data_IF_764852183452
#
_entry.id   IF_764852183452
#
_cell.length_a   1.000
_cell.length_b   1.000
_cell.length_c   1.000
_cell.angle_alpha   90.00
_cell.angle_beta   90.00
_cell.angle_gamma   90.00
#
_symmetry.space_group_name_H-M   'P 1'
#
loop_
_entity.id
_entity.type
_entity.pdbx_description
1 polymer ?
#
# COMPACT_ATOMS: atom_id res chain seq x y z
N UNK A 1 4.93 39.98 37.15
CA UNK A 1 5.81 39.23 36.87
C UNK A 1 5.63 37.98 35.75
N UNK A 2 4.65 38.42 35.29
CA UNK A 2 4.18 37.82 34.43
C UNK A 2 4.13 38.09 32.51
N UNK A 3 4.78 38.96 32.58
CA UNK A 3 5.40 39.93 30.84
C UNK A 3 6.90 40.02 30.59
N UNK A 4 7.50 39.25 31.28
CA UNK A 4 8.63 39.07 30.57
C UNK A 4 9.41 37.47 30.22
N UNK A 5 8.58 36.85 30.30
CA UNK A 5 8.69 35.46 29.91
C UNK A 5 8.19 35.50 28.39
N UNK A 6 7.39 36.42 28.06
CA UNK A 6 6.94 36.52 26.81
C UNK A 6 7.56 37.38 25.47
N UNK A 7 8.47 38.23 25.86
CA UNK A 7 9.62 38.90 24.99
C UNK A 7 10.60 38.41 25.14
N UNK A 8 10.61 37.27 26.33
CA UNK A 8 12.18 36.29 25.78
C UNK A 8 11.91 35.29 24.83
N UNK A 9 10.67 34.56 24.80
CA UNK A 9 10.56 34.06 23.72
C UNK A 9 10.55 34.56 21.96
N UNK A 10 10.38 35.71 22.40
CA UNK A 10 9.69 36.33 21.13
C UNK A 10 11.68 36.79 20.18
N UNK A 11 12.38 37.18 21.09
CA UNK A 11 13.64 37.64 20.88
C UNK A 11 14.21 36.33 20.28
N UNK A 12 14.40 34.90 20.25
CA UNK A 12 14.75 33.79 20.14
C UNK A 12 14.28 33.65 18.87
N UNK A 13 13.32 33.49 18.62
CA UNK A 13 12.40 33.07 17.64
C UNK A 13 12.85 33.94 16.06
N UNK A 14 13.85 34.56 16.26
CA UNK A 14 14.14 35.68 15.21
C UNK A 14 15.49 35.30 14.34
N UNK A 15 16.35 34.17 14.85
CA UNK A 15 17.32 33.84 13.97
C UNK A 15 17.99 32.69 13.95
N UNK A 16 17.00 31.50 13.78
CA UNK A 16 17.51 30.07 13.67
C UNK A 16 16.32 29.72 13.36
N UNK A 17 16.11 29.12 11.96
CA UNK A 17 15.24 28.76 11.10
C UNK A 17 15.57 27.45 11.76
N UNK A 18 15.38 26.66 12.93
CA UNK A 18 15.25 25.49 13.21
C UNK A 18 14.73 24.55 12.38
N UNK A 19 15.18 23.51 12.16
CA UNK A 19 14.11 22.69 11.04
C UNK A 19 13.76 21.53 11.75
N UNK A 20 13.68 21.76 13.50
CA UNK A 20 13.11 20.64 14.33
C UNK A 20 12.44 21.36 15.56
N UNK A 21 11.77 20.93 16.44
CA UNK A 21 11.22 21.62 17.21
C UNK A 21 12.08 21.61 18.58
N UNK A 22 12.73 20.44 19.15
CA UNK A 22 13.32 20.08 20.11
C UNK A 22 14.28 18.92 20.04
N UNK A 23 15.61 18.47 20.93
CA UNK A 23 16.20 17.43 20.96
C UNK A 23 16.16 16.53 22.42
N UNK A 24 16.14 15.39 22.21
CA UNK A 24 16.35 14.55 23.27
C UNK A 24 17.11 13.13 22.83
N UNK A 25 17.93 13.01 24.10
CA UNK A 25 19.00 11.47 23.57
C UNK A 25 19.64 11.55 22.58
N UNK A 26 20.02 12.75 21.85
CA UNK A 26 20.92 12.64 20.84
C UNK A 26 19.98 12.50 19.43
N UNK A 27 18.90 12.56 19.52
CA UNK A 27 17.69 13.14 17.98
C UNK A 27 17.29 13.80 18.57
N UNK A 28 16.49 14.87 17.25
CA UNK A 28 15.97 15.44 16.67
C UNK A 28 14.36 15.39 16.49
N UNK A 29 13.21 16.08 17.14
CA UNK A 29 12.20 16.27 16.73
C UNK A 29 10.52 17.43 16.37
N UNK A 30 10.26 16.73 15.53
CA UNK A 30 9.22 17.88 15.27
C UNK A 30 7.94 17.35 15.56
N UNK A 31 7.09 18.29 16.80
CA UNK A 31 5.63 17.91 17.13
C UNK A 31 4.58 17.60 15.91
N UNK A 32 4.62 17.04 15.66
CA UNK A 32 2.99 15.95 14.89
C UNK A 32 1.70 17.19 15.47
N UNK A 33 1.90 16.56 16.45
CA UNK A 33 0.51 16.92 17.21
C UNK A 33 0.55 17.27 18.68
N UNK A 34 0.02 18.81 18.95
CA UNK A 34 -0.01 19.48 20.33
C UNK A 34 -1.29 19.27 20.60
N UNK A 35 -1.79 18.74 20.71
CA UNK A 35 -3.27 18.10 21.25
C UNK A 35 -3.58 16.59 21.63
N UNK A 36 -3.87 16.11 22.58
CA UNK A 36 -3.87 14.35 22.92
C UNK A 36 -4.84 14.24 21.72
N UNK A 37 -3.96 12.85 21.28
CA UNK A 37 -2.71 12.92 21.99
C UNK A 37 -1.45 12.94 20.85
N UNK A 38 -1.02 13.64 21.90
CA UNK A 38 0.50 14.23 21.80
C UNK A 38 1.30 13.36 20.63
N UNK A 39 1.90 13.70 19.76
CA UNK A 39 2.71 12.66 19.30
C UNK A 39 3.92 13.70 18.27
N UNK A 40 4.85 13.47 18.11
CA UNK A 40 6.56 13.57 17.40
C UNK A 40 6.52 12.34 16.30
N UNK A 41 7.63 13.07 16.02
CA UNK A 41 8.32 12.37 14.16
C UNK A 41 10.03 13.03 14.81
N UNK A 42 10.41 11.88 14.54
CA UNK A 42 12.29 11.76 14.54
C UNK A 42 12.61 12.63 13.17
N UNK A 43 13.50 13.36 13.34
CA UNK A 43 13.52 14.22 12.34
C UNK A 43 15.15 14.80 12.30
N UNK A 44 15.86 14.91 11.36
CA UNK A 44 17.36 15.74 11.04
C UNK A 44 17.63 16.92 11.83
N UNK A 45 19.24 16.77 11.75
CA UNK A 45 19.76 18.30 11.96
C UNK A 45 19.67 19.28 10.46
N UNK A 46 18.82 20.22 10.05
CA UNK A 46 19.55 20.78 9.17
C UNK A 46 20.95 20.86 8.70
N UNK A 47 21.86 20.80 7.65
CA UNK A 47 23.06 20.66 7.16
C UNK A 47 24.05 19.84 7.63
N UNK A 48 23.58 19.15 8.99
CA UNK A 48 24.35 18.06 9.80
C UNK A 48 23.82 16.44 9.88
N UNK A 49 24.04 15.67 9.09
CA UNK A 49 23.62 14.24 9.60
C UNK A 49 24.16 13.96 10.62
N UNK A 50 23.69 13.23 11.28
CA UNK A 50 23.91 12.37 12.62
C UNK A 50 25.31 11.83 12.16
N UNK A 51 26.18 11.55 13.12
CA UNK A 51 27.48 11.27 13.15
C UNK A 51 27.70 10.25 13.89
N UNK A 52 26.58 8.79 13.82
CA UNK A 52 26.31 7.89 15.11
C UNK A 52 25.92 6.73 13.73
N UNK A 53 26.59 5.84 14.62
CA UNK A 53 27.02 4.69 14.59
C UNK A 53 25.63 3.94 14.67
N UNK A 54 25.19 3.96 15.33
CA UNK A 54 23.37 3.79 15.64
C UNK A 54 22.71 4.28 16.77
N UNK A 55 21.59 3.97 16.63
CA UNK A 55 20.38 5.17 16.70
C UNK A 55 19.30 4.43 17.78
N UNK A 56 18.76 4.40 18.56
CA UNK A 56 17.70 3.86 19.58
C UNK A 56 16.61 4.76 19.42
N UNK A 57 15.55 4.62 18.65
CA UNK A 57 14.20 5.32 18.82
C UNK A 57 13.65 5.30 20.17
N UNK A 58 13.34 6.14 20.87
CA UNK A 58 12.24 5.78 22.13
C UNK A 58 10.94 5.61 21.78
N UNK A 59 9.88 5.28 22.17
CA UNK A 59 8.24 5.03 22.47
C UNK A 59 7.25 6.64 22.30
N UNK A 60 8.80 7.53 23.53
CA UNK A 60 8.21 8.42 23.98
C UNK A 60 9.83 9.33 24.50
N UNK A 61 9.08 10.63 24.28
CA UNK A 61 10.05 11.75 24.50
C UNK A 61 9.33 12.62 25.12
N UNK A 62 9.52 13.68 26.39
CA UNK A 62 9.64 14.41 27.00
C UNK A 62 9.66 15.99 26.46
N UNK A 63 9.36 16.84 26.39
CA UNK A 63 9.51 18.40 26.30
C UNK A 63 8.39 19.27 26.41
N UNK A 64 9.08 20.19 27.34
CA UNK A 64 8.29 21.34 28.20
C UNK A 64 6.85 20.94 28.73
N UNK A 65 7.27 19.96 29.66
CA UNK A 65 6.26 19.06 30.70
C UNK A 65 4.99 18.16 30.02
N UNK A 66 5.39 17.87 28.29
CA UNK A 66 4.48 17.00 28.00
C UNK A 66 5.24 16.23 27.65
N UNK A 67 4.47 14.78 27.42
CA UNK A 67 5.32 13.33 26.92
C UNK A 67 4.27 13.56 25.28
N UNK A 68 5.23 13.06 24.30
CA UNK A 68 4.94 13.05 22.85
C UNK A 68 5.46 11.63 23.07
N UNK A 69 4.66 10.74 22.29
CA UNK A 69 4.63 9.67 21.48
C UNK A 69 4.94 9.55 20.19
N UNK A 70 6.52 9.18 20.29
CA UNK A 70 6.95 8.82 18.93
C UNK A 70 6.38 8.04 17.92
N UNK A 71 5.75 8.64 16.94
CA UNK A 71 4.62 7.82 15.54
C UNK A 71 5.17 7.72 14.48
N UNK A 72 6.00 8.84 13.87
CA UNK A 72 6.88 8.74 12.44
C UNK A 72 8.46 8.46 12.72
N UNK A 73 8.74 8.14 12.03
CA UNK A 73 10.50 8.66 11.24
C UNK A 73 10.37 9.15 10.13
N UNK A 74 10.62 11.07 10.38
CA UNK A 74 10.39 11.81 9.56
C UNK A 74 10.83 11.84 8.10
N UNK A 75 11.08 12.74 6.96
CA UNK A 75 11.76 12.69 5.97
C UNK A 75 12.62 13.02 6.10
N UNK A 76 13.49 12.70 5.03
CA UNK A 76 15.14 12.46 5.30
C UNK A 76 15.60 12.30 6.59
N UNK A 77 15.06 11.74 7.92
CA UNK A 77 15.33 11.83 9.34
C UNK A 77 16.66 11.33 9.90
N UNK A 78 16.98 10.05 8.92
CA UNK A 78 18.72 10.21 8.58
C UNK A 78 19.31 9.97 7.41
N UNK A 79 18.65 10.74 6.88
CA UNK A 79 19.65 11.12 5.59
C UNK A 79 21.00 11.65 5.84
N UNK A 80 22.31 10.41 4.90
CA UNK A 80 23.07 11.26 4.82
C UNK A 80 23.91 10.57 6.19
N UNK A 81 23.42 9.20 6.99
CA UNK A 81 24.11 9.06 8.14
C UNK A 81 24.77 8.08 7.42
N UNK A 82 25.69 8.15 6.77
CA UNK A 82 26.72 7.02 6.34
C UNK A 82 27.32 6.00 7.06
N UNK A 83 27.67 6.10 8.80
CA UNK A 83 28.06 5.32 9.56
C UNK A 83 27.04 4.94 10.49
N UNK A 84 25.95 4.86 10.23
CA UNK A 84 25.03 4.59 10.65
C UNK A 84 24.76 2.82 10.22
N UNK A 85 24.71 2.08 11.70
CA UNK A 85 24.71 0.59 11.21
C UNK A 85 23.62 -0.38 11.39
N UNK A 86 22.83 0.33 12.56
CA UNK A 86 21.96 -0.17 13.13
C UNK A 86 20.66 0.97 13.84
N UNK A 87 19.48 0.70 13.64
CA UNK A 87 18.15 1.56 13.81
C UNK A 87 17.33 0.44 15.27
N UNK A 88 17.01 0.67 16.04
CA UNK A 88 15.95 0.30 16.82
C UNK A 88 14.82 0.95 16.58
N UNK A 89 13.79 0.72 16.11
CA UNK A 89 12.30 1.14 15.74
C UNK A 89 11.68 0.25 17.26
N UNK A 90 11.01 1.29 17.88
CA UNK A 90 10.13 0.85 18.56
C UNK A 90 8.68 0.52 17.69
N UNK A 91 7.41 -0.27 18.67
CA UNK A 91 6.06 -0.47 18.22
C UNK A 91 5.40 1.10 18.38
N UNK A 92 5.78 1.95 18.52
CA UNK A 92 5.05 3.27 18.66
C UNK A 92 4.77 3.82 17.42
N UNK A 93 6.23 3.13 16.19
CA UNK A 93 6.24 3.84 14.76
C UNK A 93 5.14 3.32 14.09
N UNK A 94 4.13 4.14 13.58
CA UNK A 94 3.31 3.69 12.74
C UNK A 94 3.83 4.10 11.01
N UNK A 95 4.82 5.05 10.69
CA UNK A 95 5.43 5.32 9.24
C UNK A 95 6.62 5.78 8.94
N UNK A 96 7.32 5.11 8.04
CA UNK A 96 8.70 5.54 7.79
C UNK A 96 8.60 6.45 6.59
N UNK A 97 8.93 8.26 6.87
CA UNK A 97 8.75 9.04 5.44
C UNK A 97 9.97 8.85 4.42
N UNK A 98 9.84 9.51 3.41
CA UNK A 98 10.68 9.46 1.77
C UNK A 98 11.83 10.09 2.61
N UNK A 99 12.75 8.94 1.97
CA UNK A 99 14.25 9.66 2.38
C UNK A 99 14.69 9.14 3.80
N UNK A 100 13.92 8.45 4.81
CA UNK A 100 14.43 8.69 5.79
C UNK A 100 15.66 7.97 6.43
N UNK A 101 16.19 7.05 5.33
CA UNK A 101 17.09 6.08 5.21
C UNK A 101 18.36 6.28 4.06
N UNK A 102 17.80 7.50 3.15
CA UNK A 102 18.40 7.46 2.10
C UNK A 102 19.94 8.11 2.30
N UNK A 103 20.98 6.74 1.75
CA UNK A 103 22.26 7.01 1.44
C UNK A 103 22.92 6.80 2.74
N UNK A 104 22.35 6.17 3.73
CA UNK A 104 22.95 5.27 5.23
C UNK A 104 23.51 3.54 4.69
N UNK A 105 24.67 4.34 3.85
CA UNK A 105 25.64 3.14 3.22
C UNK A 105 26.11 2.25 4.51
N UNK A 106 25.94 2.46 5.35
CA UNK A 106 26.64 1.02 6.51
C UNK A 106 25.33 0.47 6.81
N UNK A 107 23.89 0.73 6.79
CA UNK A 107 22.76 0.20 7.20
C UNK A 107 22.49 -0.77 6.31
N UNK A 108 22.83 -2.11 7.00
CA UNK A 108 23.07 -2.99 5.83
C UNK A 108 21.83 -4.17 6.16
N UNK A 109 21.36 -4.07 8.01
CA UNK A 109 20.10 -4.63 7.89
C UNK A 109 19.16 -3.93 8.31
N UNK A 110 18.21 -3.98 8.69
CA UNK A 110 16.80 -3.29 9.66
C UNK A 110 15.43 -3.91 10.04
N UNK A 111 15.50 -4.46 11.31
CA UNK A 111 13.92 -4.61 11.50
C UNK A 111 13.07 -3.75 11.70
N UNK A 112 11.87 -4.12 10.89
CA UNK A 112 10.30 -3.28 10.73
C UNK A 112 9.78 -3.63 11.71
N UNK A 113 9.27 -3.10 13.03
CA UNK A 113 7.87 -3.43 13.27
C UNK A 113 6.83 -3.47 12.55
N UNK A 114 5.81 -4.48 13.03
CA UNK A 114 4.56 -4.77 13.01
C UNK A 114 3.63 -3.44 13.00
N UNK A 115 3.97 -2.73 13.52
CA UNK A 115 3.02 -1.26 13.72
C UNK A 115 3.35 -0.31 12.47
N UNK A 116 4.03 -0.89 12.19
CA UNK A 116 5.00 0.32 10.41
C UNK A 116 3.57 -0.11 9.61
N UNK A 117 2.76 1.08 9.43
CA UNK A 117 1.93 0.54 7.98
C UNK A 117 2.40 1.50 6.97
N UNK A 118 2.95 2.23 7.19
CA UNK A 118 3.18 3.13 5.76
C UNK A 118 4.97 3.07 6.15
N UNK A 119 5.22 2.88 4.71
CA UNK A 119 6.25 3.31 4.24
C UNK A 119 6.53 4.04 2.86
N UNK A 120 7.17 5.34 2.92
CA UNK A 120 6.82 6.17 1.54
C UNK A 120 8.17 5.94 0.45
N UNK A 121 8.04 5.67 -0.73
CA UNK A 121 8.73 5.78 -1.78
C UNK A 121 10.58 6.26 -1.24
N UNK A 122 11.48 5.61 -2.22
CA UNK A 122 12.56 6.14 -1.49
C UNK A 122 13.08 6.37 0.24
N UNK A 123 12.46 5.50 1.30
CA UNK A 123 13.15 5.41 2.20
C UNK A 123 14.08 4.95 2.51
N UNK A 124 14.48 3.71 1.82
CA UNK A 124 16.09 3.39 1.55
C UNK A 124 17.06 3.29 0.42
N UNK A 125 16.83 4.08 -0.32
CA UNK A 125 17.35 4.79 -1.38
C UNK A 125 19.21 4.39 -0.90
N UNK A 126 19.71 4.14 -2.30
CA UNK A 126 21.38 4.08 -1.90
C UNK A 126 21.35 4.21 -0.35
N UNK A 127 21.43 3.23 0.58
CA UNK A 127 21.66 2.52 1.58
C UNK A 127 22.18 1.23 2.10
N UNK A 128 23.05 0.51 2.20
CA UNK A 128 23.53 -0.67 2.17
C UNK A 128 22.85 -1.51 2.00
N UNK A 129 21.35 -1.49 2.59
CA UNK A 129 20.87 -2.46 2.32
C UNK A 129 19.96 -2.71 0.63
N UNK A 130 19.78 -1.26 0.43
CA UNK A 130 19.58 -0.80 -1.00
C UNK A 130 20.59 -1.37 -2.19
N UNK A 131 21.53 -1.07 -1.57
CA UNK A 131 22.98 -1.52 -2.28
C UNK A 131 23.16 -2.81 -3.01
N UNK A 132 23.15 -3.21 -1.33
CA UNK A 132 23.69 -5.07 -1.14
C UNK A 132 22.41 -6.00 -2.13
N UNK A 133 22.96 -6.26 -3.54
CA UNK A 133 21.49 -7.00 -4.26
C UNK A 133 21.59 -8.78 -3.42
N UNK A 134 21.52 -9.32 -2.85
CA UNK A 134 21.58 -9.91 -2.07
C UNK A 134 20.28 -10.23 -1.16
N UNK A 135 19.84 -9.15 -1.10
CA UNK A 135 18.37 -8.37 -0.38
C UNK A 135 17.50 -8.35 -1.65
N UNK A 136 17.69 -8.49 -3.22
CA UNK A 136 16.68 -8.34 -3.91
C UNK A 136 16.80 -9.47 -4.65
N UNK A 137 14.92 -10.29 -4.53
CA UNK A 137 14.68 -11.28 -5.14
C UNK A 137 14.09 -11.13 -6.30
N UNK A 138 14.39 -12.14 -7.39
CA UNK A 138 13.93 -11.54 -8.57
C UNK A 138 13.37 -10.22 -8.77
N UNK A 139 14.42 -9.50 -8.66
CA UNK A 139 14.24 -8.45 -8.99
C UNK A 139 13.48 -6.84 -8.31
N UNK A 140 13.36 -7.62 -6.74
CA UNK A 140 12.21 -6.97 -5.67
C UNK A 140 12.71 -7.05 -4.48
N UNK A 141 12.74 -5.69 -3.67
CA UNK A 141 13.36 -5.59 -2.56
C UNK A 141 12.80 -6.07 -1.28
N UNK A 142 13.12 -6.63 -0.81
CA UNK A 142 12.45 -7.04 0.67
C UNK A 142 12.91 -6.81 1.90
N UNK A 143 12.49 -6.02 2.81
CA UNK A 143 12.91 -5.63 3.99
C UNK A 143 12.04 -5.90 4.94
N UNK A 144 12.12 -6.90 6.14
CA UNK A 144 11.55 -7.57 6.76
C UNK A 144 10.37 -8.26 6.22
N UNK A 145 9.24 -8.18 6.31
CA UNK A 145 8.20 -8.49 6.12
C UNK A 145 7.26 -7.89 4.69
N UNK A 146 7.96 -6.73 4.35
CA UNK A 146 7.96 -5.63 4.00
C UNK A 146 8.17 -5.43 2.05
N UNK A 147 7.43 -5.48 0.95
CA UNK A 147 7.82 -5.43 -0.07
C UNK A 147 8.06 -4.17 -0.11
N UNK A 148 9.28 -3.18 -0.60
CA UNK A 148 10.01 -2.52 -0.57
C UNK A 148 9.80 -1.74 -2.17
N UNK A 149 10.34 -2.42 -2.82
CA UNK A 149 10.41 -1.99 -4.47
C UNK A 149 10.72 -2.81 -5.36
N UNK A 150 10.51 -2.62 -6.45
CA UNK A 150 10.21 -3.68 -7.76
C UNK A 150 11.40 -2.59 -8.42
N UNK A 151 12.86 -3.19 -9.42
CA UNK A 151 13.55 -2.89 -10.13
C UNK A 151 13.21 -1.86 -11.38
N UNK A 152 13.20 -1.14 -11.86
CA UNK A 152 12.42 -0.66 -13.10
C UNK A 152 13.04 -1.44 -14.41
N UNK A 153 11.39 -1.73 -14.86
CA UNK A 153 11.65 -2.73 -16.23
C UNK A 153 11.43 -4.32 -15.78
N UNK A 154 11.04 -4.49 -14.72
CA UNK A 154 10.48 -5.64 -14.09
C UNK A 154 9.16 -5.74 -15.21
N UNK A 155 9.10 -6.77 -15.84
CA UNK A 155 8.03 -7.37 -16.89
C UNK A 155 7.56 -8.83 -16.17
N UNK A 156 6.44 -9.26 -17.54
CA UNK A 156 6.20 -10.51 -17.23
C UNK A 156 5.31 -10.92 -16.22
N UNK A 157 5.62 -11.94 -14.99
CA UNK A 157 4.18 -12.02 -14.42
C UNK A 157 5.60 -12.30 -12.93
N UNK A 158 4.77 -11.87 -11.65
CA UNK A 158 5.53 -11.96 -10.50
C UNK A 158 4.64 -12.84 -9.47
N UNK A 159 5.31 -13.23 -8.23
CA UNK A 159 4.74 -13.72 -7.25
C UNK A 159 5.18 -13.12 -6.11
N UNK A 160 4.75 -12.70 -5.23
CA UNK A 160 5.02 -11.95 -4.19
C UNK A 160 5.41 -13.10 -2.93
N UNK A 161 6.67 -12.77 -2.27
CA UNK A 161 7.13 -13.65 -1.46
C UNK A 161 5.66 -14.39 -0.26
N UNK A 162 5.74 -15.33 0.00
CA UNK A 162 4.86 -15.55 1.28
C UNK A 162 5.78 -15.35 2.59
N UNK A 163 4.62 -14.46 3.22
CA UNK A 163 4.87 -13.72 4.66
C UNK A 163 5.01 -12.30 4.68
N UNK A 164 4.86 -12.02 3.15
CA UNK A 164 4.90 -10.35 2.90
C UNK A 164 3.10 -10.20 3.69
N UNK A 165 3.56 -9.12 4.12
CA UNK A 165 2.51 -8.18 5.11
C UNK A 165 2.43 -7.20 4.14
N UNK A 166 2.96 -6.37 3.92
CA UNK A 166 3.43 -4.87 3.27
C UNK A 166 3.63 -4.89 2.03
N UNK A 167 2.91 -4.44 0.91
CA UNK A 167 3.44 -3.58 -0.26
C UNK A 167 3.34 -2.33 -0.35
N UNK A 168 4.42 -1.47 0.27
CA UNK A 168 4.66 0.00 0.47
C UNK A 168 3.86 0.59 -1.17
N UNK A 169 3.98 1.89 -0.70
CA UNK A 169 3.87 3.08 -1.46
C UNK A 169 4.77 2.96 -2.56
N UNK A 170 3.98 3.11 -3.81
CA UNK A 170 4.74 3.22 -5.36
C UNK A 170 5.70 2.04 -5.31
N UNK A 171 5.19 0.36 -4.97
CA UNK A 171 6.47 -0.30 -4.76
C UNK A 171 6.27 -1.07 -6.21
N UNK A 172 5.82 -1.08 -7.35
CA UNK A 172 5.71 -1.82 -8.30
C UNK A 172 4.75 -0.29 -9.77
N UNK A 173 5.15 0.71 -8.91
CA UNK A 173 4.71 2.01 -9.75
C UNK A 173 5.67 1.97 -11.54
N UNK A 174 5.18 2.16 -12.22
CA UNK A 174 5.56 1.66 -13.56
C UNK A 174 5.90 0.91 -14.03
N UNK A 175 5.77 -0.40 -13.47
CA UNK A 175 6.24 -2.02 -14.26
C UNK A 175 5.85 -2.24 -15.12
N UNK A 176 6.53 -3.18 -15.86
CA UNK A 176 5.97 -3.68 -17.18
C UNK A 176 5.25 -5.00 -16.85
N UNK A 177 4.70 -4.96 -15.22
CA UNK A 177 4.20 -6.41 -15.28
C UNK A 177 2.63 -6.68 -15.52
N UNK A 178 2.64 -7.89 -16.48
CA UNK A 178 1.43 -7.93 -16.85
C UNK A 178 0.34 -9.09 -15.82
N UNK A 179 0.98 -9.70 -14.99
CA UNK A 179 0.23 -10.37 -13.94
C UNK A 179 1.02 -10.42 -12.47
N UNK A 180 0.66 -10.42 -11.32
CA UNK A 180 0.65 -10.90 -10.39
C UNK A 180 0.01 -11.61 -8.93
N UNK A 181 0.57 -12.71 -8.35
CA UNK A 181 0.25 -13.54 -7.34
C UNK A 181 0.76 -12.72 -5.98
N UNK A 182 -0.52 -12.00 -5.65
CA UNK A 182 -0.41 -11.55 -3.86
C UNK A 182 -0.98 -12.67 -2.90
N UNK A 183 -0.32 -13.14 -1.97
CA UNK A 183 -0.27 -14.05 -0.78
C UNK A 183 -1.40 -13.36 -0.18
N UNK A 184 -2.24 -14.33 0.61
CA UNK A 184 -2.82 -13.68 1.59
C UNK A 184 -2.64 -13.63 2.78
N UNK A 185 -1.51 -13.38 3.18
CA UNK A 185 -0.54 -12.79 4.22
C UNK A 185 -0.18 -11.14 3.94
N UNK A 186 -0.63 -10.43 2.85
CA UNK A 186 -0.68 -9.04 2.86
C UNK A 186 -2.41 -8.45 3.14
N UNK A 187 -1.54 -7.94 4.21
CA UNK A 187 -2.30 -6.88 4.72
C UNK A 187 -3.04 -5.41 4.38
N UNK A 188 -1.47 -5.22 3.55
CA UNK A 188 -1.85 -3.09 3.33
C UNK A 188 -1.05 -3.55 1.84
N UNK A 189 -1.80 -2.66 0.65
CA UNK A 189 -1.40 -2.56 -0.27
C UNK A 189 -1.55 -0.79 -0.41
N UNK A 190 -0.14 -0.14 -0.47
CA UNK A 190 0.31 1.00 -0.52
C UNK A 190 -0.32 2.19 -1.19
N UNK A 191 -0.32 2.88 -1.00
CA UNK A 191 -0.59 4.23 -2.17
C UNK A 191 0.38 4.23 -3.42
N UNK A 192 -0.54 4.22 -4.83
CA UNK A 192 0.34 4.05 -5.93
C UNK A 192 0.77 2.92 -6.11
N UNK A 193 0.73 1.74 -5.25
CA UNK A 193 1.54 0.68 -5.14
C UNK A 193 1.75 -0.10 -6.16
N UNK A 194 0.78 0.23 -8.01
CA UNK A 194 0.47 -0.29 -9.19
C UNK A 194 0.40 1.02 -9.73
N UNK A 195 0.35 2.10 -9.52
CA UNK A 195 0.18 3.08 -10.62
C UNK A 195 0.86 3.15 -11.67
N UNK A 196 0.69 3.05 -13.33
CA UNK A 196 0.63 2.99 -14.06
C UNK A 196 1.53 1.70 -14.66
N UNK A 197 1.35 0.98 -14.01
CA UNK A 197 2.05 -0.99 -14.29
C UNK A 197 0.85 -1.53 -15.46
N UNK A 198 1.54 -2.38 -15.75
CA UNK A 198 0.85 -3.07 -16.91
C UNK A 198 -0.34 -4.29 -16.46
N UNK A 199 -0.56 -4.22 -15.62
CA UNK A 199 -1.55 -5.45 -15.06
C UNK A 199 -2.76 -5.22 -16.01
N UNK A 200 -2.88 -6.44 -16.33
CA UNK A 200 -4.22 -7.38 -17.00
C UNK A 200 -5.34 -7.29 -16.07
N UNK A 201 -5.15 -7.67 -15.04
CA UNK A 201 -5.92 -8.47 -14.13
C UNK A 201 -5.26 -8.49 -12.54
N UNK A 202 -5.92 -7.92 -11.45
CA UNK A 202 -5.55 -8.20 -10.10
C UNK A 202 -6.61 -8.88 -8.89
N UNK A 203 -6.16 -9.74 -8.33
CA UNK A 203 -6.73 -10.45 -7.35
C UNK A 203 -6.30 -10.01 -5.66
N UNK A 204 -7.65 -9.00 -5.48
CA UNK A 204 -7.07 -8.33 -4.24
C UNK A 204 -6.75 -9.55 -2.58
N UNK A 205 -6.10 -9.95 -2.55
CA UNK A 205 -5.99 -10.75 -0.80
C UNK A 205 -7.31 -10.98 0.45
N UNK A 206 -7.26 -11.80 0.80
CA UNK A 206 -8.89 -11.47 2.23
C UNK A 206 -8.23 -10.57 3.17
N UNK A 207 -6.84 -10.62 3.01
CA UNK A 207 -6.42 -9.72 4.36
C UNK A 207 -6.58 -8.15 4.19
N UNK A 208 -6.82 -7.41 2.95
CA UNK A 208 -7.01 -6.66 2.55
C UNK A 208 -8.12 -5.91 3.11
N UNK A 209 -7.99 -4.93 3.95
CA UNK A 209 -9.72 -4.21 4.15
C UNK A 209 -9.79 -2.55 3.11
N UNK A 210 -8.77 -2.20 2.83
CA UNK A 210 -8.37 -0.65 2.08
C UNK A 210 -7.60 -0.96 1.26
N UNK A 211 -8.27 0.01 -0.06
CA UNK A 211 -7.30 -0.30 -1.36
C UNK A 211 -7.20 1.67 -1.08
N UNK A 212 -5.92 1.98 -1.20
CA UNK A 212 -5.00 3.13 -0.71
C UNK A 212 -5.68 3.89 -2.05
N UNK A 213 -5.27 5.72 -1.93
CA UNK A 213 -5.19 6.50 -3.15
C UNK A 213 -4.27 6.05 -3.96
N UNK A 214 -5.03 6.18 -5.51
CA UNK A 214 -4.51 5.82 -6.52
C UNK A 214 -3.86 4.30 -6.83
N UNK A 215 -4.10 3.76 -5.95
CA UNK A 215 -3.29 2.31 -5.86
C UNK A 215 -3.25 1.84 -7.64
N UNK A 216 -4.00 1.72 -8.20
CA UNK A 216 -4.45 1.39 -9.45
C UNK A 216 -4.38 2.25 -10.52
N UNK A 217 -4.12 3.66 -9.90
CA UNK A 217 -4.43 4.67 -11.01
C UNK A 217 -3.39 5.00 -12.13
N UNK A 218 -4.02 4.71 -13.63
CA UNK A 218 -3.65 4.68 -14.80
C UNK A 218 -2.70 3.48 -15.03
N UNK A 219 -3.51 2.29 -14.62
CA UNK A 219 -3.31 1.05 -15.35
C UNK A 219 -4.17 0.54 -16.67
N UNK A 220 -3.61 1.39 -17.42
CA UNK A 220 -4.60 1.42 -18.95
C UNK A 220 -4.39 -0.08 -19.27
N UNK A 221 -4.34 -1.13 -19.25
CA UNK A 221 -4.57 -2.58 -19.65
C UNK A 221 -5.19 -3.15 -18.11
N UNK A 222 -5.70 -3.00 -17.46
CA UNK A 222 -6.45 -3.66 -16.29
C UNK A 222 -7.76 -3.55 -16.88
N UNK A 223 -7.93 -4.87 -17.09
CA UNK A 223 -9.04 -5.52 -17.34
C UNK A 223 -10.36 -6.04 -16.18
N UNK A 224 -9.42 -6.76 -15.30
CA UNK A 224 -10.40 -7.17 -14.41
C UNK A 224 -9.46 -6.96 -13.27
N UNK A 225 -10.80 -6.70 -11.96
CA UNK A 225 -10.06 -6.35 -10.54
C UNK A 225 -11.01 -7.46 -9.76
N UNK A 226 -10.70 -8.37 -8.74
CA UNK A 226 -11.62 -8.72 -7.58
C UNK A 226 -11.06 -8.12 -6.20
N UNK A 227 -12.40 -7.66 -6.02
CA UNK A 227 -11.98 -7.10 -4.79
C UNK A 227 -12.59 -8.23 -3.28
N UNK A 228 -12.13 -8.33 -2.07
CA UNK A 228 -12.30 -9.44 -1.68
C UNK A 228 -13.50 -8.81 -0.47
N UNK A 229 -13.87 -9.88 0.34
CA UNK A 229 -15.22 -9.82 1.43
C UNK A 229 -15.05 -8.60 2.48
N UNK A 230 -13.08 -8.62 2.69
CA UNK A 230 -12.80 -8.40 3.87
C UNK A 230 -12.81 -6.11 3.36
N UNK A 231 -13.39 -6.18 1.97
CA UNK A 231 -12.91 -4.65 1.97
C UNK A 231 -14.08 -3.75 2.48
N UNK A 232 -13.00 -2.89 2.87
CA UNK A 232 -14.85 -1.64 3.34
C UNK A 232 -14.26 -0.40 3.49
N UNK A 233 -13.18 -0.11 2.81
CA UNK A 233 -12.78 1.98 1.98
C UNK A 233 -12.10 1.40 0.93
N UNK A 234 -12.46 2.29 -0.29
CA UNK A 234 -11.75 2.52 -1.30
C UNK A 234 -11.11 3.89 -1.43
N UNK A 235 -10.04 4.23 -1.49
CA UNK A 235 -9.85 5.41 -1.45
C UNK A 235 -9.44 6.01 -3.09
N UNK A 236 -9.53 7.77 -3.07
CA UNK A 236 -9.67 8.28 -3.93
C UNK A 236 -8.69 8.01 -5.11
N UNK A 237 -9.35 7.78 -6.61
CA UNK A 237 -8.37 7.32 -7.52
C UNK A 237 -7.91 6.76 -7.52
N UNK A 238 -8.51 5.43 -6.58
CA UNK A 238 -8.05 3.87 -6.94
C UNK A 238 -7.64 3.06 -7.56
N UNK A 239 -9.04 3.23 -8.54
CA UNK A 239 -8.99 2.83 -10.36
C UNK A 239 -9.09 3.78 -11.63
N UNK A 240 -8.85 4.81 -10.86
CA UNK A 240 -9.15 6.27 -11.99
C UNK A 240 -8.08 5.94 -13.22
N UNK A 241 -8.57 5.94 -14.56
CA UNK A 241 -7.51 6.05 -15.82
C UNK A 241 -7.56 4.40 -15.84
N UNK A 242 -8.02 3.08 -15.37
CA UNK A 242 -8.26 2.08 -15.97
C UNK A 242 -8.93 1.65 -17.14
N UNK A 243 -8.81 2.55 -18.28
CA UNK A 243 -9.25 2.25 -19.51
C UNK A 243 -9.67 1.25 -20.02
N UNK A 244 -9.31 0.24 -19.58
CA UNK A 244 -9.66 -1.22 -20.38
C UNK A 244 -10.32 -2.12 -19.24
N UNK A 245 -10.99 -1.63 -17.70
CA UNK A 245 -11.26 -2.03 -16.59
C UNK A 245 -12.91 -2.26 -17.17
N UNK A 246 -13.15 -3.55 -17.90
CA UNK A 246 -14.66 -4.15 -18.03
C UNK A 246 -15.21 -5.37 -16.91
N UNK A 247 -14.24 -5.58 -16.03
CA UNK A 247 -15.09 -6.18 -15.03
C UNK A 247 -14.42 -5.96 -13.54
N UNK A 248 -15.40 -5.89 -12.90
CA UNK A 248 -14.98 -5.72 -11.37
C UNK A 248 -16.20 -6.51 -10.88
N UNK A 249 -15.61 -7.58 -9.89
CA UNK A 249 -15.91 -8.48 -8.79
C UNK A 249 -15.45 -7.95 -7.25
N UNK A 250 -16.63 -7.59 -7.07
CA UNK A 250 -16.73 -7.18 -5.43
C UNK A 250 -17.34 -7.86 -4.77
N UNK A 251 -16.59 -8.83 -3.45
CA UNK A 251 -17.11 -9.80 -2.83
C UNK A 251 -18.18 -9.69 -1.49
N UNK A 252 -17.45 -8.16 -0.96
CA UNK A 252 -17.92 -7.51 -0.38
C UNK A 252 -19.42 -7.13 -0.11
N UNK A 253 -20.18 -7.89 0.86
CA UNK A 253 -21.72 -7.95 1.46
C UNK A 253 -22.45 -6.11 1.55
N UNK A 254 -21.25 -5.62 2.78
CA UNK A 254 -21.45 -4.52 2.90
C UNK A 254 -20.62 -3.59 1.54
N UNK A 255 -21.34 -2.99 1.29
CA UNK A 255 -20.85 -1.73 0.10
C UNK A 255 -19.38 -0.95 0.82
N UNK A 256 -18.51 -0.97 0.18
CA UNK A 256 -17.10 -0.40 0.72
C UNK A 256 -17.49 1.10 0.95
N UNK A 257 -16.81 2.13 1.86
CA UNK A 257 -17.02 3.48 1.60
C UNK A 257 -15.66 3.90 1.02
N UNK A 258 -16.79 4.74 0.18
CA UNK A 258 -15.58 5.35 -1.05
C UNK A 258 -15.52 6.71 -1.34
N UNK A 259 -14.14 7.18 -1.53
CA UNK A 259 -14.00 8.12 -1.55
C UNK A 259 -14.29 8.49 -3.13
N UNK A 260 -14.06 10.07 -3.73
CA UNK A 260 -14.41 10.65 -4.72
C UNK A 260 -13.38 10.20 -5.99
N UNK A 261 -13.85 9.93 -7.23
CA UNK A 261 -12.95 9.49 -8.73
C UNK A 261 -12.80 8.17 -8.55
N UNK A 262 -13.03 7.08 -7.76
CA UNK A 262 -12.62 5.86 -7.54
C UNK A 262 -12.23 4.92 -8.95
N UNK A 263 -13.36 5.32 -9.94
CA UNK A 263 -13.46 4.42 -11.18
C UNK A 263 -13.66 5.53 -12.05
N UNK A 264 -12.96 6.99 -11.88
CA UNK A 264 -13.05 7.97 -13.04
C UNK A 264 -12.44 7.75 -14.33
N UNK A 265 -13.01 7.65 -15.68
CA UNK A 265 -12.69 7.75 -16.82
C UNK A 265 -12.77 5.97 -16.96
N UNK A 266 -13.17 5.22 -16.39
CA UNK A 266 -13.21 3.45 -17.01
C UNK A 266 -14.55 3.96 -17.92
N UNK A 267 -14.31 2.34 -18.97
CA UNK A 267 -15.69 2.46 -19.55
C UNK A 267 -16.74 2.05 -18.82
N UNK A 268 -17.71 2.75 -18.00
CA UNK A 268 -18.60 2.26 -17.36
C UNK A 268 -19.73 1.58 -18.13
N UNK A 269 -20.24 1.97 -19.85
CA UNK A 269 -21.53 1.10 -19.76
C UNK A 269 -21.15 -0.22 -20.39
N UNK A 270 -19.54 -0.17 -20.72
CA UNK A 270 -19.33 -1.89 -21.34
C UNK A 270 -18.72 -2.72 -19.74
N UNK A 271 -18.54 -2.37 -19.10
CA UNK A 271 -17.91 -2.78 -17.85
C UNK A 271 -19.29 -3.20 -16.61
N UNK A 272 -19.11 -4.48 -16.43
CA UNK A 272 -20.10 -5.63 -15.77
C UNK A 272 -19.08 -5.59 -14.08
N UNK A 273 -20.02 -5.50 -13.18
CA UNK A 273 -19.93 -5.29 -11.69
C UNK A 273 -20.41 -6.43 -11.37
N UNK A 274 -20.18 -7.36 -10.78
CA UNK A 274 -20.46 -8.48 -9.42
C UNK A 274 -20.27 -8.09 -8.64
N UNK A 275 -21.68 -8.62 -7.86
CA UNK A 275 -21.81 -8.54 -6.01
C UNK A 275 -22.25 -10.07 -5.52
N UNK A 276 -22.22 -9.59 -4.46
CA UNK A 276 -22.81 -11.02 -3.46
C UNK A 276 -24.59 -10.50 -3.66
N UNK A 277 -25.52 -11.35 -4.21
CA UNK A 277 -26.73 -11.48 -4.46
C UNK A 277 -27.43 -10.69 -3.56
N UNK A 278 -27.20 -11.23 -2.69
CA UNK A 278 -28.05 -10.19 -1.01
C UNK A 278 -27.85 -9.00 -0.66
N UNK A 279 -26.62 -8.04 -1.56
CA UNK A 279 -26.20 -6.65 -1.60
C UNK A 279 -26.53 -6.21 -3.01
N UNK A 280 -27.27 -7.05 -4.08
CA UNK A 280 -27.09 -6.41 -5.31
C UNK A 280 -27.82 -5.38 -5.46
N UNK A 281 -29.15 -4.95 -4.89
CA UNK A 281 -29.70 -3.36 -4.60
C UNK A 281 -29.20 -2.85 -3.57
N UNK A 282 -28.18 -2.84 -2.78
CA UNK A 282 -27.81 -1.87 -2.36
C UNK A 282 -26.35 -1.45 -2.88
N UNK A 283 -25.45 -2.16 -3.92
CA UNK A 283 -24.61 -1.85 -5.19
C UNK A 283 -25.43 -0.72 -6.04
N UNK A 284 -26.67 -1.44 -6.57
CA UNK A 284 -27.30 -0.72 -7.87
C UNK A 284 -27.70 0.80 -7.05
N UNK A 285 -27.55 1.01 -5.93
CA UNK A 285 -28.30 2.90 -5.32
C UNK A 285 -26.60 3.36 -4.77
N UNK A 286 -26.15 2.22 -5.10
CA UNK A 286 -24.59 3.14 -3.97
C UNK A 286 -23.36 4.37 -5.15
N UNK A 287 -23.10 5.18 -4.58
CA UNK A 287 -22.70 6.47 -5.27
C UNK A 287 -21.65 5.45 -5.74
N UNK A 288 -20.83 5.79 -6.97
CA UNK A 288 -20.03 5.42 -8.38
C UNK A 288 -19.79 3.80 -8.50
N UNK A 289 -20.93 2.86 -7.60
CA UNK A 289 -21.11 1.96 -8.03
C UNK A 289 -22.18 1.49 -9.41
N UNK A 290 -23.75 2.33 -9.05
CA UNK A 290 -24.57 2.44 -9.66
C UNK A 290 -24.27 2.85 -11.04
N UNK A 291 -23.26 3.29 -11.60
CA UNK A 291 -22.87 4.21 -12.96
C UNK A 291 -22.48 3.20 -13.56
N UNK A 292 -22.20 1.17 -12.93
CA UNK A 292 -21.72 0.46 -14.21
C UNK A 292 -23.09 0.29 -15.08
N UNK A 293 -22.77 -0.35 -16.31
CA UNK A 293 -24.03 -0.53 -17.36
C UNK A 293 -24.33 -2.02 -17.22
N UNK A 294 -23.30 -2.48 -16.31
CA UNK A 294 -24.45 -3.92 -15.83
C UNK A 294 -23.80 -4.25 -14.79
N UNK A 295 -24.68 -4.50 -13.83
CA UNK A 295 -24.63 -5.06 -12.23
C UNK A 295 -25.23 -6.51 -12.65
N UNK A 296 -24.38 -7.43 -12.22
CA UNK A 296 -25.00 -8.56 -11.76
C UNK A 296 -24.60 -9.73 -10.29
N UNK A 297 -25.64 -10.43 -9.77
CA UNK A 297 -24.39 -11.07 -8.88
C UNK A 297 -23.64 -12.03 -9.07
N UNK A 298 -22.64 -12.58 -8.02
CA UNK A 298 -22.05 -13.61 -8.08
C UNK A 298 -22.57 -14.60 -8.11
N UNK A 299 -22.25 -15.81 -9.19
CA UNK A 299 -22.70 -17.00 -9.09
C UNK A 299 -22.91 -17.88 -7.97
N UNK A 300 -23.51 -18.52 -7.49
CA UNK A 300 -23.57 -19.25 -6.10
C UNK A 300 -22.38 -20.37 -6.45
N UNK A 301 -21.91 -20.40 -5.37
CA UNK A 301 -20.49 -21.37 -5.40
C UNK A 301 -21.10 -22.83 -5.08
N UNK A 302 -21.82 -23.29 -5.44
CA UNK A 302 -22.79 -24.58 -5.57
C UNK A 302 -22.68 -25.54 -6.65
N UNK A 303 -22.21 -26.49 -7.18
CA UNK A 303 -22.23 -27.60 -8.04
C UNK A 303 -23.67 -27.74 -8.09
N UNK A 304 -24.28 -27.25 -8.96
CA UNK A 304 -24.98 -27.45 -9.85
C UNK A 304 -24.68 -27.27 -11.36
N UNK A 305 -24.71 -28.42 -11.68
CA UNK A 305 -24.93 -29.13 -13.38
C UNK A 305 -25.65 -28.45 -13.67
N UNK A 306 -25.82 -27.24 -13.94
CA UNK A 306 -26.94 -26.58 -14.96
C UNK A 306 -26.09 -27.09 -16.46
N UNK A 307 -26.51 -28.51 -16.91
CA UNK A 307 -26.54 -28.70 -18.36
C UNK A 307 -27.58 -27.70 -18.55
N UNK A 308 -26.95 -26.80 -19.15
CA UNK A 308 -27.98 -26.34 -20.23
C UNK A 308 -27.09 -27.18 -21.60
N UNK A 309 -28.30 -27.46 -21.86
CA UNK A 309 -28.15 -28.46 -23.82
C UNK A 309 -28.98 -27.67 -24.70
N UNK A 310 -27.86 -27.25 -24.98
CA UNK A 310 -27.85 -26.35 -26.09
C UNK A 310 -26.63 -27.38 -27.25
N UNK A 311 -27.56 -27.57 -28.16
CA UNK A 311 -27.21 -28.40 -29.02
C UNK A 311 -25.56 -27.75 -29.76
N UNK A 312 -24.42 -27.81 -29.91
CA UNK A 312 -23.35 -26.88 -30.81
C UNK A 312 -22.63 -25.98 -29.73
N UNK A 313 -22.14 -26.77 -28.51
CA UNK A 313 -21.08 -25.92 -28.33
C UNK A 313 -20.69 -26.51 -26.85
N UNK A 314 -19.09 -26.99 -26.63
CA UNK A 314 -18.51 -28.09 -25.71
C UNK A 314 -18.77 -27.25 -24.22
N UNK A 315 -19.58 -28.48 -23.63
CA UNK A 315 -19.79 -27.56 -21.53
C UNK A 315 -18.33 -27.31 -21.19
N UNK A 316 -18.83 -26.27 -20.31
CA UNK A 316 -17.59 -25.45 -19.13
C UNK A 316 -18.38 -25.47 -18.09
N UNK A 317 -17.78 -26.06 -17.10
CA UNK A 317 -18.11 -26.03 -15.72
C UNK A 317 -17.33 -24.26 -15.33
N UNK A 318 -17.79 -23.83 -14.25
CA UNK A 318 -17.24 -22.90 -13.80
C UNK A 318 -17.29 -23.40 -11.96
N UNK A 319 -16.08 -23.24 -11.47
CA UNK A 319 -15.58 -23.32 -10.54
C UNK A 319 -14.91 -22.42 -9.68
N UNK A 320 -15.12 -22.31 -8.63
CA UNK A 320 -14.20 -21.14 -7.58
C UNK A 320 -12.78 -22.66 -7.10
N UNK A 321 -11.71 -22.02 -7.02
CA UNK A 321 -10.52 -23.05 -6.64
C UNK A 321 -9.83 -22.21 -5.80
N UNK A 322 -9.66 -21.73 -4.59
CA UNK A 322 -8.58 -20.51 -3.76
C UNK A 322 -9.28 -19.25 -3.73
N UNK A 323 -10.54 -18.96 -4.08
CA UNK A 323 -11.38 -17.81 -4.95
C UNK A 323 -11.18 -17.25 -5.65
N UNK A 324 -10.67 -18.19 -6.58
CA UNK A 324 -10.36 -17.30 -8.62
C UNK A 324 -11.74 -18.48 -8.54
N UNK A 325 -12.35 -17.42 -9.56
CA UNK A 325 -13.41 -18.17 -10.65
C UNK A 325 -12.95 -18.73 -11.48
N UNK A 326 -12.47 -20.28 -11.83
CA UNK A 326 -11.71 -20.60 -12.95
C UNK A 326 -12.92 -21.62 -14.43
N UNK A 327 -13.13 -21.34 -15.23
CA UNK A 327 -13.53 -22.27 -16.29
C UNK A 327 -12.86 -23.67 -16.30
N UNK A 328 -13.55 -24.44 -15.65
CA UNK A 328 -13.21 -26.13 -16.47
C UNK A 328 -14.02 -26.58 -17.69
N UNK A 329 -13.05 -27.00 -18.42
CA UNK A 329 -13.46 -27.10 -19.95
C UNK A 329 -12.44 -28.57 -20.07
N UNK A 330 -12.87 -29.39 -20.75
CA UNK A 330 -12.05 -30.56 -21.58
C UNK A 330 -11.54 -31.10 -20.36
N UNK A 331 -11.74 -30.88 -19.00
CA UNK A 331 -10.69 -31.20 -18.02
C UNK A 331 -9.35 -30.54 -17.71
N UNK A 332 -9.32 -29.59 -18.25
CA UNK A 332 -8.44 -28.65 -17.81
C UNK A 332 -9.02 -27.60 -17.24
N UNK A 333 -8.07 -26.47 -16.89
CA UNK A 333 -8.53 -25.42 -15.59
C UNK A 333 -8.25 -24.13 -16.57
N UNK A 334 -9.31 -23.07 -16.90
CA UNK A 334 -8.85 -21.58 -17.45
C UNK A 334 -9.71 -20.32 -16.26
N UNK A 335 -8.59 -19.90 -15.99
CA UNK A 335 -8.80 -18.44 -15.80
C UNK A 335 -9.91 -17.74 -16.60
N UNK A 336 -11.17 -17.04 -16.03
CA UNK A 336 -12.02 -16.11 -16.88
C UNK A 336 -11.50 -15.29 -18.01
N UNK A 337 -9.93 -15.19 -17.97
CA UNK A 337 -9.53 -14.36 -19.23
C UNK A 337 -9.27 -15.74 -20.29
N UNK A 338 -9.26 -17.08 -19.90
CA UNK A 338 -9.13 -17.90 -20.87
C UNK A 338 -7.39 -18.23 -21.19
N UNK A 339 -6.93 -18.23 -20.20
CA UNK A 339 -5.74 -18.71 -20.11
C UNK A 339 -5.61 -20.22 -19.06
N UNK A 340 -5.01 -21.25 -19.61
CA UNK A 340 -5.00 -22.73 -18.58
C UNK A 340 -4.28 -22.45 -17.36
N UNK A 341 -4.45 -22.73 -16.74
CA UNK A 341 -4.05 -22.62 -15.02
C UNK A 341 -3.41 -23.88 -14.84
#
# INVERSE_FOLDING_TARGET
MKKLSSLFMAILAATCLWAYDFEAGGLFYNVISDTIPYTAEVTNHPGFPYEIASATIPEKVNYCDITYVVKRIGAGAFEDCYALTSVTIPNSITSIESFAFKNCQSLNSINIPQSVVFIKPNAFSNSGIYNDESNWEDSVLYISDCLIQAKRGLTGSYIVKEGTRLIINEAFAGSNLTDITIPNTVTDIGVGAFQYSALTSIIIPNGVTKIWAGAFHHCTSLKSVTLPNSITQIQRDAFRDCTALTTVVCEAVQVPDCQHNIFANIPFLEATLYVPKESLEDYKSAIYWKDFGTILPIAPTGTENTHSKNNNSSSFTKVILNGQLLILRDGKTYTVMGVEW
#
